data_IF_723195083928
#
_entry.id   IF_723195083928
#
_cell.length_a   1.000
_cell.length_b   1.000
_cell.length_c   1.000
_cell.angle_alpha   90.00
_cell.angle_beta   90.00
_cell.angle_gamma   90.00
#
_symmetry.space_group_name_H-M   'P 1'
#
loop_
_entity.id
_entity.type
_entity.pdbx_description
1 polymer ?
#
# COMPACT_ATOMS: atom_id res chain seq x y z
N UNK A 1 15.87 -8.20 -2.67
CA UNK A 1 14.59 -8.91 -2.73
C UNK A 1 14.26 -10.31 -2.21
N UNK A 2 15.21 -11.07 -1.33
CA UNK A 2 14.91 -12.57 -0.87
C UNK A 2 13.91 -12.82 0.29
N UNK A 3 13.61 -11.30 0.99
CA UNK A 3 12.50 -11.17 2.04
C UNK A 3 11.42 -10.78 2.04
N UNK A 4 10.68 -10.76 1.23
CA UNK A 4 9.74 -10.61 0.24
C UNK A 4 8.95 -9.49 0.57
N UNK A 5 9.70 -7.97 0.89
CA UNK A 5 9.26 -6.80 1.03
C UNK A 5 9.42 -6.06 -0.13
N UNK A 6 7.64 -5.38 -0.93
CA UNK A 6 7.58 -4.27 -1.82
C UNK A 6 7.45 -3.17 -1.19
N UNK A 7 8.58 -2.09 -1.52
CA UNK A 7 8.03 -0.63 -1.26
C UNK A 7 7.22 -0.02 -2.71
N UNK A 8 5.85 0.53 -2.21
CA UNK A 8 5.64 0.73 -3.59
C UNK A 8 5.15 2.74 -3.69
N UNK A 9 6.16 3.14 -2.84
CA UNK A 9 6.03 4.34 -2.59
C UNK A 9 4.55 5.28 -2.77
N UNK A 10 3.99 6.13 -3.74
CA UNK A 10 2.91 6.35 -3.40
C UNK A 10 2.15 6.22 -4.65
N UNK A 11 2.73 5.12 -5.40
CA UNK A 11 1.92 4.01 -6.51
C UNK A 11 0.65 3.61 -5.69
N UNK A 12 0.84 2.90 -4.51
CA UNK A 12 -0.21 2.32 -4.16
C UNK A 12 -0.05 3.05 -2.23
N UNK A 13 -1.28 3.25 -2.31
CA UNK A 13 -2.08 4.08 -0.81
C UNK A 13 -3.23 2.72 -0.57
N UNK A 14 -3.05 2.61 0.81
CA UNK A 14 -4.01 1.48 1.48
C UNK A 14 -4.78 2.52 2.36
N UNK A 15 -5.92 3.08 1.82
CA UNK A 15 -7.15 3.98 2.20
C UNK A 15 -7.76 2.93 3.46
N UNK A 16 -8.00 1.92 3.52
CA UNK A 16 -8.60 1.26 4.55
C UNK A 16 -7.93 1.16 5.51
N UNK A 17 -6.63 1.23 5.50
CA UNK A 17 -5.86 1.47 7.15
C UNK A 17 -5.66 2.91 7.87
N UNK A 18 -6.72 3.95 7.29
CA UNK A 18 -6.66 5.51 7.45
C UNK A 18 -7.74 5.46 8.44
N UNK A 19 -7.33 6.53 9.99
CA UNK A 19 -8.73 7.08 10.21
C UNK A 19 -9.81 8.23 9.47
N UNK A 20 -10.54 8.01 9.83
CA UNK A 20 -11.63 9.30 9.24
C UNK A 20 -11.32 10.60 8.78
N UNK A 21 -11.03 10.88 9.87
CA UNK A 21 -9.60 12.37 9.76
C UNK A 21 -8.61 12.25 8.36
N UNK A 22 -7.80 11.16 8.38
CA UNK A 22 -6.92 11.51 7.44
C UNK A 22 -7.40 11.24 6.32
N UNK A 23 -8.57 10.23 6.31
CA UNK A 23 -9.26 9.99 4.95
C UNK A 23 -9.95 10.69 4.30
N UNK A 24 -10.15 11.82 5.20
CA UNK A 24 -10.64 13.71 4.15
C UNK A 24 -9.38 14.54 4.16
N UNK A 25 -8.58 14.52 4.52
CA UNK A 25 -7.10 15.11 4.17
C UNK A 25 -6.50 14.60 3.15
N UNK A 26 -6.27 13.29 2.97
CA UNK A 26 -5.54 12.33 2.11
C UNK A 26 -6.56 12.23 0.54
N UNK A 27 -8.19 12.38 0.76
CA UNK A 27 -9.05 12.85 -0.31
C UNK A 27 -7.90 13.59 -1.12
N UNK A 28 -7.42 14.79 -0.72
CA UNK A 28 -7.49 16.05 -1.34
C UNK A 28 -5.66 15.54 -2.10
N UNK A 29 -5.23 15.09 -1.17
CA UNK A 29 -3.53 14.68 -2.05
C UNK A 29 -3.93 13.35 -2.93
N UNK A 30 -5.39 12.24 -2.63
CA UNK A 30 -5.22 11.56 -4.15
C UNK A 30 -6.17 12.29 -5.34
N UNK A 31 -6.65 13.64 -5.19
CA UNK A 31 -7.46 14.73 -6.08
C UNK A 31 -5.77 14.87 -6.47
N UNK A 32 -4.86 15.46 -5.77
CA UNK A 32 -3.60 15.79 -6.35
C UNK A 32 -2.75 15.07 -6.85
N UNK A 33 -2.65 13.82 -6.67
CA UNK A 33 -1.58 12.31 -7.27
C UNK A 33 -2.45 12.01 -8.66
N UNK A 34 -3.68 12.14 -8.96
CA UNK A 34 -4.65 11.52 -9.40
C UNK A 34 -4.43 12.19 -10.56
N UNK A 35 -5.41 13.83 -10.05
CA UNK A 35 -5.10 14.50 -11.06
C UNK A 35 -4.13 15.38 -11.63
N UNK A 36 -2.68 15.27 -11.11
CA UNK A 36 -1.72 15.97 -11.84
C UNK A 36 -1.26 14.61 -12.86
N UNK A 37 -1.59 13.95 -12.27
CA UNK A 37 -1.32 12.57 -13.59
C UNK A 37 -1.69 12.67 -15.19
N UNK A 38 -0.85 13.30 -15.84
CA UNK A 38 -1.68 13.76 -16.97
C UNK A 38 -2.20 12.64 -17.67
N UNK A 39 -1.85 11.80 -17.53
CA UNK A 39 -2.22 10.37 -18.00
C UNK A 39 -2.78 9.13 -16.96
N UNK A 40 -4.23 9.47 -16.70
CA UNK A 40 -4.47 8.58 -15.84
C UNK A 40 -4.74 7.27 -15.91
N UNK A 41 -4.91 7.29 -17.52
CA UNK A 41 -4.71 5.14 -18.06
C UNK A 41 -3.94 4.68 -17.76
N UNK A 42 -2.57 5.25 -17.81
CA UNK A 42 -1.25 4.77 -17.82
C UNK A 42 -0.89 4.47 -16.16
N UNK A 43 -1.50 5.39 -15.40
CA UNK A 43 -1.64 5.56 -14.32
C UNK A 43 -2.39 4.30 -13.77
N UNK A 44 -3.33 3.57 -13.88
CA UNK A 44 -4.52 2.57 -13.58
C UNK A 44 -3.24 1.22 -14.15
N UNK A 45 -3.26 1.14 -14.90
CA UNK A 45 -2.20 0.40 -15.98
C UNK A 45 -0.69 -0.19 -15.10
N UNK A 46 -0.15 0.98 -14.67
CA UNK A 46 1.26 0.76 -13.66
C UNK A 46 0.25 0.32 -12.09
N UNK A 47 -1.06 0.86 -11.78
CA UNK A 47 -1.40 0.18 -10.28
C UNK A 47 -1.46 -1.49 -10.55
N UNK A 48 -2.03 -1.43 -12.09
CA UNK A 48 -2.44 -3.10 -11.91
C UNK A 48 -1.01 -3.84 -11.87
N UNK A 49 -0.10 -4.02 -12.95
CA UNK A 49 0.94 -4.52 -13.31
C UNK A 49 1.99 -4.70 -11.87
N UNK A 50 1.62 -3.32 -10.98
CA UNK A 50 2.35 -3.52 -9.75
C UNK A 50 1.39 -4.46 -8.72
N UNK A 51 0.74 -4.36 -8.79
CA UNK A 51 -0.46 -6.05 -8.05
C UNK A 51 -0.40 -6.92 -8.64
N UNK A 52 -0.11 -7.31 -9.85
CA UNK A 52 -0.07 -8.64 -10.58
C UNK A 52 1.43 -8.94 -9.93
N UNK A 53 2.76 -7.86 -9.85
CA UNK A 53 3.74 -7.92 -9.32
C UNK A 53 3.77 -8.96 -7.58
N UNK A 54 2.90 -7.61 -7.40
CA UNK A 54 2.96 -8.42 -5.53
C UNK A 54 2.24 -9.31 -5.13
N UNK A 55 1.39 -9.89 -6.27
CA UNK A 55 0.55 -11.54 -6.25
C UNK A 55 1.69 -12.50 -6.51
N UNK A 56 2.39 -12.40 -7.87
CA UNK A 56 2.97 -13.39 -8.45
C UNK A 56 3.78 -13.70 -7.16
N UNK A 57 5.17 -12.19 -6.31
CA UNK A 57 5.64 -13.12 -5.36
C UNK A 57 5.40 -12.97 -4.00
N UNK A 58 3.91 -12.85 -3.75
CA UNK A 58 3.29 -13.28 -2.90
C UNK A 58 3.40 -14.96 -2.76
N UNK A 59 2.81 -15.38 -4.53
CA UNK A 59 2.62 -16.82 -4.30
C UNK A 59 3.97 -17.91 -4.21
N UNK A 60 5.10 -16.99 -4.54
CA UNK A 60 6.39 -17.79 -4.58
C UNK A 60 6.77 -17.50 -3.04
N UNK A 61 6.73 -16.66 -2.79
CA UNK A 61 6.71 -16.90 -1.14
C UNK A 61 5.87 -17.93 -0.05
N UNK A 62 4.29 -18.11 -0.64
CA UNK A 62 3.52 -18.65 -0.13
C UNK A 62 4.20 -20.53 0.15
N UNK A 63 4.91 -20.66 -0.95
CA UNK A 63 5.40 -22.23 -1.39
C UNK A 63 6.91 -22.31 -0.25
N UNK A 64 7.06 -21.21 0.74
CA UNK A 64 7.69 -21.65 1.24
C UNK A 64 7.01 -20.89 3.29
N UNK A 65 5.96 -20.70 2.97
CA UNK A 65 5.18 -20.50 4.26
C UNK A 65 5.28 -19.14 4.77
N UNK A 66 5.83 -18.32 3.68
CA UNK A 66 5.78 -16.60 3.90
C UNK A 66 5.01 -15.75 3.33
N UNK A 67 4.55 -14.87 3.23
CA UNK A 67 3.53 -13.77 2.79
C UNK A 67 4.48 -12.40 2.60
N UNK A 68 4.16 -11.95 1.28
CA UNK A 68 4.55 -10.71 0.78
C UNK A 68 4.27 -9.32 1.59
N UNK A 69 5.12 -8.63 2.15
CA UNK A 69 4.77 -7.36 2.55
C UNK A 69 5.01 -6.48 1.84
N UNK A 70 3.66 -5.82 1.76
CA UNK A 70 3.37 -4.34 0.83
C UNK A 70 3.61 -3.25 1.97
N UNK A 71 4.82 -2.40 1.95
CA UNK A 71 5.31 -1.13 2.33
C UNK A 71 4.17 -0.39 1.16
N UNK A 72 3.19 0.39 1.91
CA UNK A 72 2.41 1.53 1.21
C UNK A 72 3.39 2.35 0.97
N UNK A 73 3.61 3.65 0.63
CA UNK A 73 3.63 4.95 0.15
C UNK A 73 2.90 5.99 1.70
N UNK A 74 1.91 5.25 1.37
CA UNK A 74 0.87 6.01 2.67
C UNK A 74 -0.07 5.02 3.46
N UNK A 75 -0.18 4.59 4.47
CA UNK A 75 -1.06 3.59 5.20
C UNK A 75 -0.16 2.38 5.91
N UNK A 76 -0.74 1.51 6.36
CA UNK A 76 0.50 0.36 7.25
C UNK A 76 0.74 -0.41 6.38
N UNK A 77 1.72 -1.33 6.59
CA UNK A 77 2.06 -2.54 5.89
C UNK A 77 1.20 -3.53 5.85
N UNK A 78 0.96 -4.27 4.50
CA UNK A 78 0.05 -4.65 4.17
C UNK A 78 0.47 -6.10 3.66
N UNK A 79 -0.67 -6.80 3.85
CA UNK A 79 -0.46 -8.06 2.83
C UNK A 79 -1.60 -8.17 1.23
N UNK A 80 -1.00 -8.63 0.39
CA UNK A 80 -2.61 -9.01 -0.62
C UNK A 80 -3.27 -10.13 0.19
N UNK A 81 -4.53 -10.00 -0.28
CA UNK A 81 -5.79 -10.53 0.61
C UNK A 81 -7.26 -9.98 -0.57
N UNK A 82 -7.40 -11.42 -1.23
CA UNK A 82 -8.66 -11.53 -2.40
C UNK A 82 -8.55 -10.04 -3.06
N UNK A 83 -7.32 -9.79 -3.93
CA UNK A 83 -7.31 -8.65 -4.45
C UNK A 83 -6.90 -7.10 -4.05
N UNK A 84 -6.99 -7.15 -2.86
CA UNK A 84 -7.13 -5.90 -1.58
C UNK A 84 -5.91 -5.88 -0.60
N UNK A 85 -5.36 -4.93 0.04
CA UNK A 85 -4.09 -4.32 0.71
C UNK A 85 -4.69 -4.89 2.29
N UNK A 86 -4.37 -5.75 2.63
CA UNK A 86 -5.04 -6.03 4.20
C UNK A 86 -4.01 -5.82 5.50
N UNK A 87 -4.25 -4.79 6.01
CA UNK A 87 -3.34 -4.31 7.23
C UNK A 87 -2.48 -5.77 8.13
N UNK A 88 -1.65 -5.73 8.35
CA UNK A 88 -0.98 -6.48 9.44
C UNK A 88 -0.01 -5.64 10.48
N UNK A 89 -0.28 -6.42 11.43
CA UNK A 89 0.27 -5.98 13.03
C UNK A 89 -0.79 -4.72 13.64
N UNK A 90 -0.57 -4.62 14.98
CA UNK A 90 -0.88 -3.29 15.35
C UNK A 90 -0.29 -1.84 15.12
N UNK A 91 -1.49 -0.96 14.74
CA UNK A 91 -1.28 0.45 14.46
C UNK A 91 -1.24 1.25 15.97
N UNK A 92 -0.10 2.26 16.13
CA UNK A 92 0.22 2.59 17.58
C UNK A 92 0.11 4.18 17.35
N UNK A 93 -0.51 4.76 17.25
CA UNK A 93 0.03 6.65 16.85
C UNK A 93 1.15 6.54 17.66
N UNK A 94 2.66 6.90 17.12
CA UNK A 94 3.10 7.27 17.74
C UNK A 94 3.12 8.91 18.79
N UNK A 95 3.15 9.02 20.09
CA UNK A 95 3.13 10.18 20.71
C UNK A 95 4.17 10.26 21.12
N UNK A 96 5.20 11.13 20.30
CA UNK A 96 6.76 12.09 21.45
C UNK A 96 6.23 11.94 22.81
N UNK A 97 7.12 11.21 23.69
CA UNK A 97 7.47 11.60 25.26
C UNK A 97 7.94 12.93 24.94
N UNK A 98 6.84 14.07 25.79
CA UNK A 98 7.34 15.15 25.85
C UNK A 98 8.52 14.90 27.33
N UNK A 99 9.58 15.16 26.94
CA UNK A 99 10.36 15.74 28.06
C UNK A 99 10.15 16.54 28.99
#
# INVERSE_FOLDING_TARGET
PTHGIIFTADTLINFGSLDEERKRYNSLADFLVTSVNVDSDCAREERKALLELIRDLDRELAARGRRCLVACGHGAISVLSDGRLEAIGERERYRAKRG
#
